data_IF_976473295170
#
_entry.id   IF_976473295170
#
_cell.length_a   1.000
_cell.length_b   1.000
_cell.length_c   1.000
_cell.angle_alpha   90.00
_cell.angle_beta   90.00
_cell.angle_gamma   90.00
#
_symmetry.space_group_name_H-M   'P 1'
#
loop_
_entity.id
_entity.type
_entity.pdbx_description
1 polymer ?
#
# COMPACT_ATOMS: atom_id res chain seq x y z
N UNK A 1 77.08 -9.01 -87.64
CA UNK A 1 76.32 -8.13 -87.12
C UNK A 1 74.88 -9.28 -87.12
N UNK A 2 73.94 -9.09 -85.79
CA UNK A 2 73.09 -9.67 -85.66
C UNK A 2 72.47 -11.25 -85.46
N UNK A 3 73.14 -11.20 -83.82
CA UNK A 3 72.10 -12.82 -83.13
C UNK A 3 71.51 -11.75 -82.04
N UNK A 4 71.76 -10.52 -81.90
CA UNK A 4 70.81 -9.97 -80.62
C UNK A 4 69.27 -9.34 -80.73
N UNK A 5 68.25 -9.70 -82.09
CA UNK A 5 67.36 -9.45 -82.15
C UNK A 5 65.82 -10.41 -81.61
N UNK A 6 66.54 -11.59 -81.63
CA UNK A 6 65.69 -12.97 -81.72
C UNK A 6 64.88 -13.14 -80.23
N UNK A 7 65.39 -12.72 -78.76
CA UNK A 7 64.95 -13.12 -77.28
C UNK A 7 64.37 -11.50 -76.96
N UNK A 8 64.50 -10.61 -77.33
CA UNK A 8 63.87 -9.52 -76.56
C UNK A 8 62.13 -9.46 -76.82
N UNK A 9 61.79 -9.91 -77.43
CA UNK A 9 60.20 -10.26 -77.68
C UNK A 9 59.58 -10.96 -77.28
N UNK A 10 60.39 -11.98 -76.44
CA UNK A 10 59.73 -13.12 -75.55
C UNK A 10 59.64 -12.54 -74.32
N UNK A 11 61.18 -11.93 -73.91
CA UNK A 11 61.22 -11.64 -72.46
C UNK A 11 60.19 -10.51 -71.98
N UNK A 12 59.40 -9.61 -73.26
CA UNK A 12 58.92 -8.68 -72.91
C UNK A 12 57.04 -9.60 -72.81
N UNK A 13 57.11 -10.39 -73.64
CA UNK A 13 55.60 -11.04 -72.68
C UNK A 13 55.34 -11.62 -71.65
N UNK A 14 56.46 -12.36 -70.72
CA UNK A 14 56.74 -12.89 -69.89
C UNK A 14 56.74 -11.57 -68.28
N UNK A 15 56.92 -10.86 -68.62
CA UNK A 15 56.85 -9.20 -67.47
C UNK A 15 55.22 -8.69 -67.70
N UNK A 16 54.58 -9.03 -68.80
CA UNK A 16 52.72 -8.82 -68.40
C UNK A 16 52.16 -9.64 -68.12
N UNK A 17 52.81 -10.70 -68.31
CA UNK A 17 51.65 -11.80 -67.51
C UNK A 17 52.27 -12.27 -66.15
N UNK A 18 53.13 -11.34 -64.97
CA UNK A 18 53.34 -11.27 -63.84
C UNK A 18 52.19 -10.33 -63.24
N UNK A 19 51.90 -9.14 -63.66
CA UNK A 19 50.86 -8.54 -63.10
C UNK A 19 49.04 -8.58 -62.94
N UNK A 20 49.28 -10.59 -62.88
CA UNK A 20 48.02 -11.24 -62.37
C UNK A 20 47.88 -12.17 -61.11
N UNK A 21 48.71 -11.07 -60.12
CA UNK A 21 49.21 -11.68 -58.76
C UNK A 21 47.75 -11.24 -58.49
N UNK A 22 46.95 -11.92 -58.05
CA UNK A 22 45.72 -12.03 -57.05
C UNK A 22 45.84 -10.85 -55.87
N UNK A 23 45.15 -10.15 -56.27
CA UNK A 23 44.17 -9.83 -54.66
C UNK A 23 43.50 -10.57 -54.12
N UNK A 24 44.13 -10.98 -53.39
CA UNK A 24 44.21 -11.75 -52.50
C UNK A 24 43.01 -11.40 -51.02
N UNK A 25 41.76 -10.74 -51.27
CA UNK A 25 41.11 -10.13 -50.30
C UNK A 25 41.20 -11.26 -49.09
N UNK A 26 42.30 -11.04 -48.09
CA UNK A 26 42.08 -11.63 -46.94
C UNK A 26 40.98 -10.81 -46.49
N UNK A 27 39.31 -12.02 -46.66
CA UNK A 27 38.66 -11.68 -45.89
C UNK A 27 38.72 -12.58 -44.37
N UNK A 28 39.37 -11.04 -43.78
CA UNK A 28 39.90 -11.44 -42.53
C UNK A 28 38.92 -11.93 -41.68
N UNK A 29 39.17 -12.92 -41.43
CA UNK A 29 38.53 -14.10 -39.84
C UNK A 29 36.93 -14.12 -40.03
N UNK A 30 35.88 -15.29 -40.18
CA UNK A 30 35.19 -15.28 -39.62
C UNK A 30 35.16 -15.48 -37.93
N UNK A 31 34.73 -13.82 -37.55
CA UNK A 31 34.62 -13.66 -36.10
C UNK A 31 33.26 -15.27 -35.60
N UNK A 32 34.63 -16.21 -35.37
CA UNK A 32 34.08 -16.91 -34.25
C UNK A 32 33.53 -16.31 -32.87
N UNK A 33 32.64 -15.40 -33.18
CA UNK A 33 32.08 -15.03 -31.53
C UNK A 33 31.32 -16.05 -30.59
N UNK A 34 32.39 -16.89 -30.09
CA UNK A 34 31.78 -18.04 -28.97
C UNK A 34 31.19 -16.84 -27.86
N UNK A 35 29.95 -16.94 -27.79
CA UNK A 35 29.92 -16.07 -26.72
C UNK A 35 30.13 -17.19 -25.42
N UNK A 36 30.74 -15.86 -24.77
CA UNK A 36 31.53 -16.30 -23.13
C UNK A 36 30.09 -16.24 -22.41
N UNK A 37 29.69 -17.36 -22.37
CA UNK A 37 28.03 -18.25 -21.85
C UNK A 37 28.36 -17.61 -20.01
N UNK A 38 28.24 -16.83 -19.24
CA UNK A 38 27.85 -16.40 -18.43
C UNK A 38 26.88 -17.05 -17.45
N UNK A 39 26.51 -16.38 -16.20
CA UNK A 39 25.55 -17.06 -15.35
C UNK A 39 24.05 -16.08 -15.30
N UNK A 40 23.08 -16.37 -15.03
CA UNK A 40 21.97 -15.70 -15.42
C UNK A 40 21.96 -15.11 -14.45
N UNK A 41 21.17 -13.88 -14.77
CA UNK A 41 21.14 -12.47 -13.58
C UNK A 41 20.18 -13.27 -12.33
N UNK A 42 20.47 -13.05 -11.30
CA UNK A 42 19.33 -13.71 -9.88
C UNK A 42 19.32 -12.51 -8.94
N UNK A 43 18.51 -13.30 -8.36
CA UNK A 43 17.81 -12.73 -6.97
C UNK A 43 18.68 -12.98 -6.26
N UNK A 44 18.67 -12.42 -4.92
CA UNK A 44 19.36 -12.75 -3.63
C UNK A 44 19.02 -14.13 -3.40
N UNK A 45 19.50 -14.90 -2.63
CA UNK A 45 18.91 -16.52 -2.11
C UNK A 45 17.86 -16.54 -1.50
N UNK A 46 18.35 -15.23 -0.37
CA UNK A 46 16.93 -14.57 0.40
C UNK A 46 15.73 -14.49 -0.06
N UNK A 47 15.41 -13.93 -1.16
CA UNK A 47 14.70 -13.18 -1.81
C UNK A 47 13.93 -14.41 -3.04
N UNK A 48 14.63 -15.61 -3.24
CA UNK A 48 14.60 -16.82 -3.88
C UNK A 48 14.07 -17.53 -2.94
N UNK A 49 14.40 -17.79 -2.31
CA UNK A 49 13.89 -18.79 -1.11
C UNK A 49 12.34 -18.05 -0.23
N UNK A 50 11.79 -16.70 -0.58
CA UNK A 50 10.73 -16.53 0.11
C UNK A 50 9.71 -15.38 -0.79
N UNK A 51 10.04 -16.08 -2.29
CA UNK A 51 9.55 -15.32 -3.56
C UNK A 51 7.72 -15.50 -3.32
N UNK A 52 7.36 -16.21 -2.49
CA UNK A 52 5.84 -15.98 -1.85
C UNK A 52 5.64 -14.85 -1.02
N UNK A 53 6.93 -14.19 -0.29
CA UNK A 53 6.41 -12.87 0.15
C UNK A 53 7.69 -11.87 -0.26
N UNK A 54 7.15 -11.43 -1.33
CA UNK A 54 8.12 -10.40 -2.75
C UNK A 54 7.81 -9.47 -1.98
N UNK A 55 8.71 -8.23 -1.75
CA UNK A 55 8.68 -6.96 -0.98
C UNK A 55 8.72 -5.97 -2.39
N UNK A 56 8.90 -6.05 -3.64
CA UNK A 56 8.95 -5.38 -4.62
C UNK A 56 7.34 -5.56 -5.02
N UNK A 57 6.44 -5.97 -4.88
CA UNK A 57 5.24 -5.79 -5.17
C UNK A 57 4.74 -4.59 -4.01
N UNK A 58 3.86 -4.12 -4.36
CA UNK A 58 3.20 -3.07 -4.00
C UNK A 58 1.93 -2.62 -4.05
N UNK A 59 1.34 -1.75 -3.61
CA UNK A 59 -0.04 -1.00 -3.67
C UNK A 59 0.39 1.06 -3.68
N UNK A 60 -0.62 0.75 -4.34
CA UNK A 60 -0.98 2.68 -4.55
C UNK A 60 -2.20 2.74 -3.43
N UNK A 61 -2.11 3.16 -2.54
CA UNK A 61 -2.90 3.84 -1.78
C UNK A 61 -3.09 5.46 -1.96
N UNK A 62 -4.17 6.03 -2.37
CA UNK A 62 -4.05 7.88 -2.63
C UNK A 62 -3.00 8.67 -2.93
N UNK A 63 -2.35 8.10 -4.21
CA UNK A 63 -1.52 8.09 -4.94
C UNK A 63 0.05 8.08 -4.60
N UNK A 64 -0.22 7.25 -2.88
CA UNK A 64 1.23 7.13 -2.92
C UNK A 64 1.82 5.32 -2.48
N UNK A 65 2.94 4.95 -2.70
CA UNK A 65 2.94 3.81 -3.06
C UNK A 65 3.38 3.05 -1.74
N UNK A 66 3.17 2.34 -1.38
CA UNK A 66 3.53 1.71 -0.06
C UNK A 66 4.27 0.32 -0.36
N UNK A 67 5.29 -0.49 -0.25
CA UNK A 67 5.78 -1.61 -0.24
C UNK A 67 6.73 -2.30 0.80
N UNK A 68 6.41 -3.79 0.96
CA UNK A 68 6.85 -4.67 2.28
C UNK A 68 5.79 -3.86 3.69
N UNK A 69 6.52 -4.08 4.50
CA UNK A 69 5.50 -3.30 5.68
C UNK A 69 5.49 -2.26 6.07
N UNK A 70 5.59 -1.21 4.82
CA UNK A 70 5.26 -0.12 4.83
C UNK A 70 3.67 0.46 5.27
N UNK A 71 2.92 -0.41 4.39
CA UNK A 71 1.63 -0.35 4.52
C UNK A 71 1.05 -0.35 5.36
N UNK A 72 1.43 -0.64 6.83
CA UNK A 72 0.84 -0.46 7.97
C UNK A 72 0.65 0.97 8.51
N UNK A 73 1.44 1.95 7.55
CA UNK A 73 1.51 3.48 7.99
C UNK A 73 0.24 3.92 6.94
N UNK A 74 -0.12 3.49 6.03
CA UNK A 74 -1.13 3.59 4.95
C UNK A 74 -2.35 4.47 5.88
N UNK A 75 -2.86 5.48 5.56
CA UNK A 75 -4.28 6.17 5.90
C UNK A 75 -5.62 5.48 5.23
N UNK A 76 -6.39 5.01 5.66
CA UNK A 76 -7.49 4.27 5.24
C UNK A 76 -8.54 4.55 5.30
N UNK A 77 -9.70 4.91 4.61
CA UNK A 77 -11.17 5.62 4.47
C UNK A 77 -11.61 4.36 5.04
N UNK A 78 -11.89 4.09 6.10
CA UNK A 78 -13.08 2.90 6.66
C UNK A 78 -14.08 3.34 6.03
N UNK A 79 -15.24 4.45 6.11
CA UNK A 79 -16.40 4.55 5.82
C UNK A 79 -16.91 5.16 4.39
N UNK A 80 -15.62 5.18 3.80
CA UNK A 80 -15.61 5.45 2.26
C UNK A 80 -14.94 4.34 1.09
N UNK A 81 -15.74 4.50 0.16
CA UNK A 81 -15.48 3.52 -1.00
C UNK A 81 -13.97 3.55 -1.15
N UNK A 82 -13.70 2.39 -1.17
CA UNK A 82 -12.45 1.65 -1.27
C UNK A 82 -11.38 1.01 -2.55
N UNK A 83 -12.48 1.45 -3.01
CA UNK A 83 -12.17 -0.06 -4.27
C UNK A 83 -11.12 1.09 -5.48
N UNK A 84 -11.57 2.38 -5.56
CA UNK A 84 -11.13 3.12 -6.41
C UNK A 84 -9.33 3.75 -5.99
N UNK A 85 -9.82 3.69 -4.78
CA UNK A 85 -8.46 4.07 -3.78
C UNK A 85 -7.03 3.46 -3.54
N UNK A 86 -7.54 1.94 -3.59
CA UNK A 86 -6.28 0.84 -3.39
C UNK A 86 -6.29 0.46 -4.69
N UNK A 87 -4.73 0.59 -5.63
CA UNK A 87 -4.57 -0.43 -6.47
C UNK A 87 -3.28 -0.76 -6.17
N UNK A 88 -2.76 -1.54 -7.73
CA UNK A 88 -1.49 -2.12 -7.75
C UNK A 88 -0.83 -0.77 -7.92
N UNK A 89 0.37 -0.87 -7.07
CA UNK A 89 1.75 -0.17 -7.75
C UNK A 89 2.63 -0.50 -8.66
N UNK A 90 3.35 0.25 -9.44
CA UNK A 90 4.34 0.10 -10.21
C UNK A 90 5.46 -1.00 -9.57
N UNK A 91 5.66 -2.24 -10.13
CA UNK A 91 6.93 -3.05 -9.67
C UNK A 91 8.29 -2.17 -9.33
N UNK A 92 8.72 -2.23 -7.65
CA UNK A 92 10.11 -1.83 -7.45
C UNK A 92 11.12 -2.81 -7.72
N UNK A 93 12.27 -2.33 -8.60
CA UNK A 93 13.22 -2.10 -8.74
C UNK A 93 14.28 -2.84 -7.91
N UNK A 94 14.57 -3.70 -8.02
CA UNK A 94 15.64 -4.40 -7.13
C UNK A 94 16.88 -3.78 -6.40
N UNK A 95 17.39 -3.25 -5.86
CA UNK A 95 18.90 -2.45 -6.01
C UNK A 95 20.18 -3.18 -5.33
N UNK A 96 20.87 -2.77 -5.24
CA UNK A 96 22.62 -3.59 -5.60
C UNK A 96 22.38 -4.72 -4.70
N UNK A 97 21.75 -4.88 -2.96
CA UNK A 97 21.77 -5.62 -2.20
C UNK A 97 20.72 -6.99 -2.45
N UNK A 98 19.96 -6.69 -3.27
CA UNK A 98 19.03 -8.00 -4.21
C UNK A 98 18.82 -8.48 -5.42
N UNK A 99 20.01 -7.49 -6.31
CA UNK A 99 19.96 -8.12 -7.64
C UNK A 99 21.38 -9.08 -7.49
N UNK A 100 21.94 -9.87 -7.91
CA UNK A 100 23.23 -10.95 -7.93
C UNK A 100 23.81 -11.06 -9.41
N UNK A 101 24.74 -10.62 -9.54
CA UNK A 101 24.93 -11.20 -11.19
C UNK A 101 26.63 -11.75 -10.93
N UNK A 102 27.19 -12.79 -11.21
CA UNK A 102 28.25 -13.65 -10.76
C UNK A 102 29.78 -12.92 -11.38
N UNK A 103 29.09 -12.44 -12.49
CA UNK A 103 29.86 -12.62 -13.50
C UNK A 103 30.57 -10.90 -13.67
N UNK A 104 29.38 -9.98 -12.50
CA UNK A 104 29.29 -8.46 -12.24
C UNK A 104 29.03 -7.57 -13.15
N UNK A 105 27.70 -8.02 -13.77
CA UNK A 105 26.75 -7.48 -15.11
C UNK A 105 25.91 -6.61 -14.04
N UNK A 106 25.57 -5.34 -14.95
CA UNK A 106 24.51 -4.23 -14.24
C UNK A 106 22.97 -4.77 -14.45
N UNK A 107 22.37 -4.66 -13.20
CA UNK A 107 20.73 -5.03 -13.37
C UNK A 107 20.42 -3.93 -14.67
N UNK A 108 19.46 -4.62 -15.50
CA UNK A 108 18.88 -3.61 -16.48
C UNK A 108 17.43 -3.13 -15.89
N UNK A 109 16.69 -4.62 -15.96
CA UNK A 109 15.21 -3.84 -14.94
C UNK A 109 14.47 -5.49 -14.76
N UNK A 110 13.63 -5.51 -13.34
CA UNK A 110 12.73 -6.45 -13.02
C UNK A 110 11.52 -6.20 -14.09
N UNK A 111 11.09 -7.00 -14.64
CA UNK A 111 9.63 -6.62 -15.74
C UNK A 111 8.42 -8.04 -15.11
N UNK A 112 7.46 -7.51 -15.48
CA UNK A 112 6.23 -8.57 -14.62
C UNK A 112 6.17 -9.26 -16.82
N UNK A 113 6.03 -10.38 -16.34
CA UNK A 113 5.90 -11.41 -18.04
C UNK A 113 4.58 -11.14 -18.25
N UNK A 114 3.56 -11.68 -17.65
CA UNK A 114 2.23 -11.33 -17.92
C UNK A 114 1.20 -10.67 -17.04
N UNK A 115 -0.07 -10.61 -17.01
CA UNK A 115 -0.70 -9.79 -15.98
C UNK A 115 -0.95 -10.17 -14.53
N UNK A 116 -0.48 -9.04 -13.94
CA UNK A 116 -0.74 -9.07 -12.32
C UNK A 116 -1.95 -9.45 -12.19
N UNK A 117 -1.95 -10.27 -10.71
CA UNK A 117 -3.37 -10.62 -10.26
C UNK A 117 -3.39 -9.67 -8.81
N UNK A 118 -4.42 -9.44 -8.42
CA UNK A 118 -5.15 -8.57 -7.58
C UNK A 118 -6.15 -9.63 -6.82
N UNK A 119 -5.92 -9.72 -5.72
CA UNK A 119 -7.31 -11.02 -5.49
C UNK A 119 -7.42 -10.44 -3.79
N UNK A 120 -8.64 -9.98 -3.52
CA UNK A 120 -9.37 -9.56 -1.87
C UNK A 120 -9.76 -10.83 -1.20
N UNK A 121 -9.21 -10.74 0.03
CA UNK A 121 -9.78 -11.42 1.38
C UNK A 121 -9.93 -11.00 2.08
N UNK A 122 -11.07 -11.90 2.69
CA UNK A 122 -11.87 -11.58 3.89
C UNK A 122 -11.35 -12.86 5.54
N UNK A 123 -11.78 -12.49 6.30
CA UNK A 123 -11.81 -13.88 7.22
C UNK A 123 -13.07 -14.31 7.37
N UNK A 124 -13.78 -15.42 7.11
CA UNK A 124 -15.30 -16.31 7.59
C UNK A 124 -14.93 -16.43 9.30
N UNK A 125 -16.21 -16.54 9.48
CA UNK A 125 -16.58 -17.10 11.02
C UNK A 125 -15.66 -18.18 11.28
N UNK A 126 -15.43 -19.17 10.69
CA UNK A 126 -14.52 -20.14 9.99
C UNK A 126 -13.12 -20.04 10.43
N UNK A 127 -12.56 -18.82 10.27
CA UNK A 127 -11.38 -18.71 10.39
C UNK A 127 -10.22 -18.59 9.18
N UNK A 128 -11.58 -18.61 8.28
CA UNK A 128 -10.46 -19.07 6.16
C UNK A 128 -10.75 -17.91 5.61
N UNK A 129 -9.55 -17.71 4.97
CA UNK A 129 -9.43 -16.56 3.58
C UNK A 129 -10.57 -16.87 2.78
N UNK A 130 -11.85 -15.98 2.83
CA UNK A 130 -12.50 -15.76 1.76
C UNK A 130 -12.26 -15.15 0.33
N UNK A 131 -12.41 -15.37 -0.80
CA UNK A 131 -11.92 -14.63 -1.82
C UNK A 131 -13.12 -13.79 -2.05
N UNK A 132 -13.19 -12.26 -2.49
CA UNK A 132 -14.05 -11.49 -2.83
C UNK A 132 -13.73 -10.25 -3.78
N UNK A 133 -14.92 -9.88 -4.56
CA UNK A 133 -14.54 -8.59 -5.62
C UNK A 133 -15.31 -7.51 -4.84
N UNK A 134 -14.25 -6.54 -4.40
CA UNK A 134 -14.89 -4.94 -3.99
C UNK A 134 -15.63 -4.51 -5.22
N UNK A 135 -16.89 -3.95 -5.04
CA UNK A 135 -18.01 -3.08 -5.97
C UNK A 135 -17.33 -1.97 -5.65
N UNK A 136 -17.91 -0.96 -6.63
CA UNK A 136 -16.90 1.14 -6.21
C UNK A 136 -17.95 1.41 -5.43
N UNK A 137 -19.22 0.97 -4.48
CA UNK A 137 -19.67 1.34 -3.50
C UNK A 137 -19.11 0.70 -2.19
N UNK A 138 -18.56 -0.35 -2.27
CA UNK A 138 -18.17 -0.83 -0.91
C UNK A 138 -16.98 0.14 -0.13
N UNK A 139 -17.56 -0.08 1.16
CA UNK A 139 -17.00 0.66 2.25
C UNK A 139 -16.32 -0.92 3.32
N UNK A 140 -15.40 -0.66 4.02
CA UNK A 140 -14.80 -1.88 4.86
C UNK A 140 -16.15 -1.91 5.82
N UNK A 141 -16.56 -0.45 6.74
CA UNK A 141 -17.91 -0.57 6.98
C UNK A 141 -18.78 -1.17 6.58
N UNK A 142 -19.41 -1.26 5.19
CA UNK A 142 -20.33 -2.00 4.73
C UNK A 142 -20.18 -3.44 4.59
N UNK A 143 -18.90 -4.05 4.04
CA UNK A 143 -18.74 -5.19 4.54
C UNK A 143 -19.01 -5.79 5.19
N UNK A 144 -18.24 -5.41 6.26
CA UNK A 144 -18.72 -5.74 7.96
C UNK A 144 -19.47 -5.79 8.44
N UNK A 145 -20.68 -4.98 7.81
CA UNK A 145 -22.05 -5.00 8.18
C UNK A 145 -22.96 -6.15 6.87
N UNK A 146 -22.44 -6.85 5.96
CA UNK A 146 -22.92 -7.84 5.20
C UNK A 146 -21.85 -9.52 5.89
N UNK A 147 -21.49 -9.08 7.27
CA UNK A 147 -21.03 -10.76 7.94
C UNK A 147 -19.49 -10.43 7.32
N UNK A 148 -19.22 -10.07 6.15
CA UNK A 148 -17.30 -10.07 5.85
C UNK A 148 -16.82 -9.41 6.48
N UNK A 149 -16.04 -9.98 7.84
CA UNK A 149 -15.57 -9.41 8.66
C UNK A 149 -13.94 -9.35 8.45
N UNK A 150 -13.07 -8.39 9.29
CA UNK A 150 -11.60 -8.03 9.02
C UNK A 150 -10.96 -9.36 9.53
N UNK A 151 -9.69 -9.64 9.58
CA UNK A 151 -8.74 -8.68 8.69
C UNK A 151 -9.06 -8.87 7.28
N UNK A 152 -8.77 -7.78 6.64
CA UNK A 152 -9.00 -7.51 4.62
C UNK A 152 -7.55 -7.72 4.52
N UNK A 153 -7.55 -8.79 3.24
CA UNK A 153 -6.16 -8.81 2.64
C UNK A 153 -6.13 -8.84 1.70
N UNK A 154 -4.88 -8.51 0.60
CA UNK A 154 -4.67 -8.06 -0.25
C UNK A 154 -3.63 -9.37 -1.06
N UNK A 155 -3.97 -10.30 -1.68
CA UNK A 155 -2.97 -11.00 -2.48
C UNK A 155 -2.55 -10.63 -4.11
N UNK A 156 -1.35 -10.34 -4.34
CA UNK A 156 -0.75 -9.42 -5.43
C UNK A 156 0.59 -10.90 -5.66
N UNK A 157 0.21 -11.20 -7.24
CA UNK A 157 0.86 -12.28 -7.80
C UNK A 157 1.14 -12.04 -9.33
N UNK A 158 2.06 -12.02 -9.61
CA UNK A 158 2.78 -12.01 -10.95
C UNK A 158 4.17 -13.08 -11.38
N UNK A 159 4.31 -13.53 -12.96
CA UNK A 159 5.73 -13.95 -13.28
C UNK A 159 6.37 -12.92 -13.38
N UNK A 160 7.56 -13.04 -12.99
CA UNK A 160 8.51 -12.07 -13.17
C UNK A 160 9.43 -12.51 -14.29
N UNK A 161 10.33 -11.48 -15.00
CA UNK A 161 11.44 -11.52 -15.58
C UNK A 161 12.08 -10.55 -15.35
N UNK A 162 13.70 -10.87 -14.86
CA UNK A 162 14.85 -10.11 -14.71
C UNK A 162 15.69 -10.34 -15.69
N UNK A 163 16.16 -8.78 -15.67
CA UNK A 163 17.16 -8.67 -17.10
C UNK A 163 18.15 -8.10 -16.41
N UNK A 164 19.38 -8.29 -17.02
CA UNK A 164 20.94 -7.94 -16.83
C UNK A 164 20.81 -7.15 -18.18
N UNK A 165 21.99 -6.44 -18.16
CA UNK A 165 22.04 -5.25 -19.13
C UNK A 165 23.03 -5.36 -20.25
N UNK A 166 24.20 -6.62 -20.02
CA UNK A 166 24.70 -6.99 -20.89
C UNK A 166 25.29 -8.62 -20.95
N UNK A 167 24.67 -9.37 -20.12
CA UNK A 167 25.20 -10.75 -19.45
C UNK A 167 24.47 -11.43 -20.50
N UNK A 168 25.21 -12.81 -20.92
CA UNK A 168 24.41 -13.60 -21.80
C UNK A 168 24.96 -15.32 -20.83
N UNK A 169 23.73 -15.71 -20.67
CA UNK A 169 22.16 -15.27 -20.59
C UNK A 169 21.60 -13.96 -20.31
N UNK A 170 21.40 -13.32 -20.64
CA UNK A 170 20.88 -11.84 -20.37
C UNK A 170 19.07 -11.88 -19.40
N UNK A 171 18.46 -12.68 -19.14
CA UNK A 171 17.75 -12.96 -18.74
C UNK A 171 16.94 -14.56 -17.69
N UNK A 172 16.34 -14.28 -16.53
CA UNK A 172 15.93 -15.15 -15.86
C UNK A 172 14.35 -14.93 -15.32
N UNK A 173 13.66 -16.30 -15.62
CA UNK A 173 12.13 -15.77 -15.25
C UNK A 173 12.02 -16.14 -13.87
N UNK A 174 10.79 -15.80 -12.89
CA UNK A 174 10.39 -16.73 -11.80
C UNK A 174 9.04 -17.06 -12.06
N UNK A 175 8.55 -18.32 -11.79
CA UNK A 175 9.04 -19.18 -11.43
C UNK A 175 9.85 -19.93 -12.88
N UNK A 176 10.93 -20.87 -12.24
CA UNK A 176 12.25 -21.11 -13.26
C UNK A 176 11.96 -22.64 -12.99
N UNK A 177 13.00 -23.37 -13.60
CA UNK A 177 13.65 -24.16 -13.31
C UNK A 177 13.78 -25.16 -11.63
N UNK A 178 14.23 -24.20 -11.28
CA UNK A 178 14.89 -24.21 -9.19
C UNK A 178 13.62 -23.59 -8.71
N UNK A 179 13.08 -22.46 -8.88
CA UNK A 179 12.45 -22.28 -8.02
C UNK A 179 11.05 -22.61 -8.65
N UNK A 180 9.75 -22.88 -8.26
CA UNK A 180 8.91 -23.55 -8.68
C UNK A 180 7.67 -22.48 -7.91
N UNK A 181 8.02 -21.84 -7.15
CA UNK A 181 7.01 -21.11 -6.21
C UNK A 181 6.91 -19.69 -7.22
N UNK A 182 5.84 -19.69 -7.83
CA UNK A 182 4.98 -18.43 -8.17
C UNK A 182 5.34 -16.75 -7.00
N UNK A 183 5.72 -15.69 -8.46
CA UNK A 183 5.97 -14.73 -6.82
C UNK A 183 4.37 -14.11 -6.35
N UNK A 184 5.00 -13.92 -5.19
CA UNK A 184 3.24 -13.69 -4.52
C UNK A 184 3.42 -12.49 -3.46
N UNK A 185 2.59 -11.92 -2.67
CA UNK A 185 2.84 -11.09 -1.46
C UNK A 185 0.98 -10.99 -1.33
N UNK A 186 1.30 -11.27 0.29
CA UNK A 186 0.12 -10.97 0.89
C UNK A 186 0.06 -10.04 1.81
N UNK A 187 -0.57 -8.75 1.32
CA UNK A 187 -0.64 -7.55 2.21
C UNK A 187 -1.98 -7.60 3.19
N UNK A 188 -2.04 -7.44 4.74
CA UNK A 188 -3.00 -7.34 5.35
C UNK A 188 -3.60 -5.69 5.29
N UNK A 189 -4.43 -5.20 4.59
CA UNK A 189 -4.76 -3.72 4.35
C UNK A 189 -5.67 -3.12 5.69
N UNK A 190 -6.81 -3.82 6.50
CA UNK A 190 -7.43 -3.52 7.63
C UNK A 190 -7.25 -4.37 8.38
N UNK A 191 -6.61 -4.52 9.51
CA UNK A 191 -6.71 -5.58 10.21
C UNK A 191 -7.85 -5.49 11.52
N UNK A 192 -9.03 -4.49 11.23
CA UNK A 192 -10.29 -4.24 12.19
C UNK A 192 -10.65 -3.27 11.65
N UNK A 193 -11.99 -3.48 11.55
CA UNK A 193 -12.81 -2.39 10.85
C UNK A 193 -13.40 -1.06 12.20
N UNK A 194 -13.23 -1.83 13.01
CA UNK A 194 -13.13 -0.65 14.32
C UNK A 194 -14.10 0.04 14.19
N UNK A 195 -14.29 1.42 14.74
CA UNK A 195 -15.47 2.73 14.53
C UNK A 195 -15.87 2.69 12.91
N UNK A 196 -16.97 3.04 12.88
CA UNK A 196 -17.38 3.63 11.37
C UNK A 196 -18.55 4.77 11.10
N UNK A 197 -19.36 5.12 12.48
CA UNK A 197 -19.21 6.23 12.86
C UNK A 197 -19.73 6.50 14.23
N UNK A 198 -19.71 8.07 14.07
CA UNK A 198 -19.94 8.99 15.37
C UNK A 198 -21.54 9.20 14.98
N UNK A 199 -22.30 9.00 16.03
CA UNK A 199 -24.23 9.23 15.93
C UNK A 199 -24.13 10.32 17.28
N UNK A 200 -24.44 11.53 17.20
CA UNK A 200 -24.92 12.35 18.03
C UNK A 200 -26.28 12.01 18.68
N UNK A 201 -26.76 12.14 20.01
CA UNK A 201 -28.27 12.13 20.45
C UNK A 201 -29.17 13.01 19.59
N UNK A 202 -28.43 14.30 19.15
CA UNK A 202 -29.33 15.63 18.10
C UNK A 202 -29.25 15.05 16.90
N UNK A 203 -30.19 14.51 15.93
CA UNK A 203 -30.51 14.18 14.85
C UNK A 203 -29.82 15.77 14.06
N UNK A 204 -29.33 16.64 13.27
CA UNK A 204 -29.34 17.72 12.74
C UNK A 204 -29.72 17.48 11.51
N UNK A 205 -30.40 17.67 11.08
CA UNK A 205 -31.30 17.51 9.42
C UNK A 205 -30.36 18.58 8.73
N UNK A 206 -29.80 19.75 9.17
CA UNK A 206 -28.68 20.19 8.66
C UNK A 206 -27.51 19.75 8.18
N UNK A 207 -27.04 18.84 9.16
CA UNK A 207 -25.77 18.22 8.37
C UNK A 207 -25.68 17.42 7.32
N UNK A 208 -27.07 16.79 6.88
CA UNK A 208 -27.53 15.99 5.16
C UNK A 208 -26.73 16.79 4.34
N UNK A 209 -27.05 18.43 4.42
CA UNK A 209 -26.39 19.13 3.64
C UNK A 209 -24.52 19.44 3.78
N UNK A 210 -24.25 18.67 4.64
CA UNK A 210 -22.68 18.72 4.48
C UNK A 210 -21.98 19.12 3.03
N UNK A 211 -21.32 20.25 2.72
CA UNK A 211 -20.43 20.22 1.59
C UNK A 211 -19.70 19.12 1.26
N UNK A 212 -19.20 18.21 2.75
CA UNK A 212 -17.52 17.18 2.81
C UNK A 212 -18.42 15.60 2.65
N UNK A 213 -20.11 15.30 2.49
CA UNK A 213 -19.91 14.04 2.22
C UNK A 213 -19.79 13.23 3.91
N UNK A 214 -19.61 13.84 4.82
CA UNK A 214 -19.16 13.44 6.28
C UNK A 214 -20.18 12.47 7.06
N UNK A 215 -21.74 12.71 6.78
CA UNK A 215 -22.53 12.45 7.22
C UNK A 215 -23.66 11.17 6.51
N UNK A 216 -24.05 10.41 7.73
CA UNK A 216 -24.95 9.58 7.18
C UNK A 216 -26.66 9.73 7.62
N UNK A 217 -27.32 10.17 7.13
CA UNK A 217 -28.69 10.18 7.97
C UNK A 217 -28.87 9.23 9.09
N UNK A 218 -28.76 8.00 8.93
CA UNK A 218 -29.17 6.92 9.54
C UNK A 218 -28.05 6.81 11.18
N UNK A 219 -26.93 7.02 10.65
CA UNK A 219 -25.52 6.51 11.75
C UNK A 219 -24.72 7.84 12.11
N UNK A 220 -24.72 9.36 11.67
CA UNK A 220 -24.08 10.38 12.01
C UNK A 220 -23.00 10.42 11.33
N UNK A 221 -21.83 11.01 12.10
CA UNK A 221 -20.78 11.52 11.85
C UNK A 221 -19.65 10.22 11.15
N UNK A 222 -19.54 10.25 9.68
CA UNK A 222 -18.10 9.32 9.23
C UNK A 222 -17.16 9.46 9.96
N UNK A 223 -16.36 8.41 9.82
CA UNK A 223 -14.94 8.45 10.10
C UNK A 223 -14.27 8.52 9.15
N UNK A 224 -13.38 9.56 9.23
CA UNK A 224 -12.66 9.75 7.28
C UNK A 224 -10.44 9.27 7.90
N UNK A 225 -10.30 9.13 9.51
CA UNK A 225 -9.09 8.12 9.33
C UNK A 225 -9.42 7.47 10.29
N UNK A 226 -8.30 5.77 10.29
CA UNK A 226 -8.01 4.87 11.56
C UNK A 226 -6.89 5.21 11.98
N UNK A 227 -6.25 6.30 11.61
CA UNK A 227 -4.96 6.09 11.67
C UNK A 227 -4.57 7.76 12.54
N UNK A 228 -5.02 9.38 11.94
CA UNK A 228 -5.00 9.96 12.04
C UNK A 228 -6.45 10.86 12.77
N UNK A 229 -6.35 10.49 14.00
CA UNK A 229 -7.04 11.09 15.24
C UNK A 229 -7.80 12.46 14.58
N UNK A 230 -6.98 13.66 13.78
CA UNK A 230 -7.26 14.84 13.47
C UNK A 230 -8.50 15.49 12.46
N UNK A 231 -8.50 14.11 11.62
CA UNK A 231 -9.30 13.92 10.48
C UNK A 231 -10.87 13.64 11.16
N UNK A 232 -11.13 12.99 11.84
CA UNK A 232 -12.42 12.79 12.21
C UNK A 232 -13.09 13.99 12.98
N UNK A 233 -14.40 13.72 12.84
CA UNK A 233 -15.43 14.24 13.17
C UNK A 233 -15.74 13.44 14.68
N UNK A 234 -16.79 14.42 15.60
CA UNK A 234 -16.89 15.96 15.22
C UNK A 234 -16.19 16.84 15.54
N UNK A 235 -16.05 18.11 14.96
CA UNK A 235 -15.20 18.99 15.48
C UNK A 235 -16.10 20.15 16.06
N UNK A 236 -16.53 19.63 16.94
CA UNK A 236 -17.31 20.76 17.76
C UNK A 236 -17.97 19.58 18.65
N UNK A 237 -18.32 20.04 20.03
CA UNK A 237 -18.91 19.95 21.30
C UNK A 237 -19.36 20.64 22.07
N UNK A 238 -19.95 20.76 23.01
CA UNK A 238 -20.66 21.75 24.06
C UNK A 238 -21.02 20.73 25.32
N UNK A 239 -21.70 21.29 26.45
CA UNK A 239 -21.03 20.23 27.77
C UNK A 239 -22.73 19.81 27.59
N UNK A 240 -23.01 18.36 28.02
CA UNK A 240 -24.05 17.35 27.28
C UNK A 240 -23.95 17.01 26.35
N UNK A 241 -23.36 17.28 25.37
CA UNK A 241 -22.85 16.86 24.29
C UNK A 241 -22.71 15.18 24.03
N UNK A 242 -23.19 14.47 23.72
CA UNK A 242 -23.32 12.66 23.23
C UNK A 242 -22.88 12.04 22.33
N UNK A 243 -22.34 11.19 21.93
CA UNK A 243 -22.19 10.58 20.81
C UNK A 243 -22.16 8.97 21.06
N UNK A 244 -22.94 8.31 20.54
CA UNK A 244 -22.84 7.06 20.44
C UNK A 244 -21.35 6.60 19.31
N UNK A 245 -20.39 6.03 19.46
CA UNK A 245 -19.70 5.28 18.15
C UNK A 245 -20.06 4.09 18.20
N UNK A 246 -20.54 4.05 16.77
CA UNK A 246 -20.86 2.59 16.44
C UNK A 246 -19.98 1.77 15.33
N UNK A 247 -19.75 0.84 15.95
CA UNK A 247 -18.87 -0.08 15.09
C UNK A 247 -19.75 -0.27 14.06
N UNK A 248 -18.86 -1.23 13.10
CA UNK A 248 -19.40 -1.82 12.02
C UNK A 248 -20.78 -2.69 11.95
N UNK A 249 -20.82 -3.73 13.22
CA UNK A 249 -21.95 -4.39 13.18
C UNK A 249 -22.05 -4.48 14.57
N UNK A 250 -23.47 -4.59 15.00
CA UNK A 250 -24.06 -4.66 16.81
C UNK A 250 -23.47 -5.65 17.60
N UNK A 251 -23.14 -5.97 18.52
CA UNK A 251 -23.10 -7.18 19.40
C UNK A 251 -21.14 -6.59 19.22
N UNK A 252 -19.96 -5.79 18.65
CA UNK A 252 -18.91 -5.49 18.66
C UNK A 252 -18.20 -4.92 19.56
N UNK A 253 -19.27 -3.65 20.11
CA UNK A 253 -18.33 -3.06 21.25
C UNK A 253 -18.10 -3.67 22.35
N UNK A 254 -18.98 -5.14 23.16
CA UNK A 254 -18.53 -5.90 24.13
C UNK A 254 -17.47 -6.85 24.02
N UNK A 255 -16.76 -6.82 22.20
CA UNK A 255 -15.19 -7.40 22.34
C UNK A 255 -14.01 -6.60 23.11
N UNK A 256 -14.38 -5.74 23.40
CA UNK A 256 -13.22 -4.41 23.25
C UNK A 256 -13.59 -3.94 24.49
N UNK A 257 -12.28 -3.34 25.29
CA UNK A 257 -11.76 -2.85 26.38
C UNK A 257 -11.82 -1.47 26.40
N UNK A 258 -13.02 -0.62 26.57
CA UNK A 258 -12.97 0.98 25.87
C UNK A 258 -11.99 1.46 27.52
N UNK A 259 -11.07 2.63 27.02
CA UNK A 259 -10.51 3.59 27.75
C UNK A 259 -10.46 5.32 27.19
N UNK A 260 -10.55 5.66 28.25
CA UNK A 260 -10.19 6.94 27.40
C UNK A 260 -8.56 7.22 27.57
N UNK A 261 -8.10 7.86 26.64
CA UNK A 261 -6.57 7.68 26.55
C UNK A 261 -5.79 9.10 26.81
N UNK A 262 -7.13 10.34 26.28
CA UNK A 262 -6.57 11.32 26.43
C UNK A 262 -8.03 12.11 26.68
N UNK A 263 -8.59 13.25 27.38
CA UNK A 263 -9.63 14.14 27.28
C UNK A 263 -10.58 13.32 28.45
N UNK A 264 -9.81 12.69 29.69
CA UNK A 264 -10.56 12.41 31.08
C UNK A 264 -11.01 13.59 31.63
N UNK A 265 -10.73 14.42 31.75
CA UNK A 265 -10.90 15.70 32.53
C UNK A 265 -12.43 16.22 31.12
N UNK A 266 -12.87 15.96 30.66
CA UNK A 266 -14.08 16.80 29.79
C UNK A 266 -15.05 15.62 29.40
N UNK A 267 -14.35 14.22 29.15
CA UNK A 267 -15.52 13.12 29.33
C UNK A 267 -15.63 12.22 29.88
N UNK A 268 -17.02 11.57 29.68
CA UNK A 268 -16.81 9.88 30.61
C UNK A 268 -17.34 9.20 29.12
N UNK A 269 -17.15 7.87 29.22
CA UNK A 269 -17.41 6.91 27.97
C UNK A 269 -18.11 5.80 29.17
N UNK A 270 -19.07 5.11 28.75
CA UNK A 270 -19.71 4.18 29.03
C UNK A 270 -19.91 3.43 27.71
N UNK A 271 -20.10 1.70 27.85
CA UNK A 271 -20.16 1.22 26.53
C UNK A 271 -21.43 -0.21 27.11
N UNK A 272 -22.24 -0.74 26.39
CA UNK A 272 -22.82 -1.94 25.91
C UNK A 272 -22.46 -2.66 25.25
N UNK A 273 -23.33 -3.72 24.49
CA UNK A 273 -22.59 -4.05 23.75
C UNK A 273 -22.54 -4.09 22.11
N UNK A 274 -23.45 -3.11 22.09
CA UNK A 274 -23.54 -2.19 20.48
C UNK A 274 -23.11 -1.31 20.52
N UNK A 275 -22.71 -0.74 21.28
CA UNK A 275 -21.88 1.08 21.10
C UNK A 275 -21.01 1.52 22.44
N UNK A 276 -20.23 2.54 21.93
CA UNK A 276 -19.87 2.86 22.91
C UNK A 276 -20.63 4.54 23.02
N UNK A 277 -20.70 4.81 24.45
CA UNK A 277 -21.19 6.38 24.39
C UNK A 277 -20.07 7.12 24.82
N UNK A 278 -19.64 8.45 23.84
CA UNK A 278 -19.13 9.48 25.08
C UNK A 278 -20.07 10.80 25.68
N UNK A 279 -19.59 11.23 26.52
CA UNK A 279 -20.62 12.34 26.96
C UNK A 279 -19.43 13.66 27.53
N UNK A 280 -20.12 14.85 26.99
CA UNK A 280 -18.98 15.96 27.95
C UNK A 280 -19.88 15.91 28.69
N UNK A 281 -19.76 15.60 30.24
CA UNK A 281 -20.42 15.96 31.24
C UNK A 281 -19.48 15.65 32.44
N UNK A 282 -18.48 16.15 32.50
CA UNK A 282 -17.29 15.92 33.35
C UNK A 282 -17.90 17.35 34.47
N UNK A 283 -17.66 17.06 35.51
CA UNK A 283 -17.54 18.75 36.43
C UNK A 283 -16.81 19.67 35.99
N UNK A 284 -15.21 19.57 35.29
CA UNK A 284 -14.46 20.09 35.04
C UNK A 284 -15.15 21.51 33.71
N UNK A 285 -15.91 20.73 33.14
CA UNK A 285 -16.61 21.70 31.44
C UNK A 285 -17.73 21.95 32.05
N UNK A 286 -17.86 22.00 33.48
CA UNK A 286 -19.01 22.94 33.58
C UNK A 286 -18.28 24.69 34.25
N UNK A 287 -16.94 24.25 34.48
CA UNK A 287 -15.90 25.39 34.93
C UNK A 287 -15.50 26.07 33.27
N UNK A 288 -16.31 27.24 33.54
CA UNK A 288 -15.91 28.18 32.16
C UNK A 288 -14.50 28.41 31.80
N UNK A 289 -13.97 28.67 33.29
CA UNK A 289 -12.15 28.87 33.09
C UNK A 289 -11.55 28.05 32.76
N UNK A 290 -11.71 26.88 33.15
CA UNK A 290 -11.21 25.36 32.92
C UNK A 290 -11.45 25.34 31.37
N UNK A 291 -12.71 24.93 31.09
CA UNK A 291 -12.99 24.92 29.73
C UNK A 291 -12.21 25.82 28.58
N UNK A 292 -12.24 27.28 28.85
CA UNK A 292 -11.23 28.16 28.59
C UNK A 292 -10.11 28.09 28.29
N UNK A 293 -9.10 27.64 29.47
CA UNK A 293 -7.72 27.67 29.41
C UNK A 293 -7.74 26.12 28.19
N UNK A 294 -8.37 25.18 28.08
CA UNK A 294 -8.02 23.96 27.87
C UNK A 294 -8.27 23.71 26.41
N UNK A 295 -9.27 24.91 25.88
CA UNK A 295 -9.51 24.86 24.86
C UNK A 295 -9.67 26.11 24.10
N UNK A 296 -9.92 27.44 24.30
CA UNK A 296 -9.45 28.47 23.76
C UNK A 296 -7.70 29.49 23.78
N UNK A 297 -7.05 28.92 24.69
CA UNK A 297 -6.02 29.28 24.92
C UNK A 297 -4.76 28.41 24.44
N UNK A 298 -5.81 26.92 23.40
CA UNK A 298 -5.03 26.61 22.53
C UNK A 298 -4.77 26.69 21.21
N UNK A 299 -3.93 26.49 20.43
CA UNK A 299 -4.00 27.03 19.21
C UNK A 299 -5.01 25.59 18.11
N UNK A 300 -5.21 25.05 18.79
CA UNK A 300 -5.98 23.79 18.24
C UNK A 300 -7.14 23.23 18.83
N UNK A 301 -7.33 23.37 19.53
CA UNK A 301 -8.05 22.91 20.83
C UNK A 301 -8.25 22.13 21.31
N UNK A 302 -8.94 21.04 21.97
CA UNK A 302 -8.67 20.10 23.05
C UNK A 302 -9.01 18.74 22.61
N UNK A 303 -8.34 17.74 22.10
CA UNK A 303 -8.33 16.80 21.72
C UNK A 303 -8.84 15.51 22.89
N UNK A 304 -10.05 14.80 22.89
CA UNK A 304 -10.06 13.74 23.08
C UNK A 304 -9.83 12.38 22.59
N UNK A 305 -9.77 11.22 23.10
CA UNK A 305 -8.93 10.08 22.53
C UNK A 305 -9.66 9.18 23.29
N UNK A 306 -10.69 7.99 22.53
CA UNK A 306 -11.48 6.60 23.04
C UNK A 306 -10.58 5.65 22.41
N UNK A 307 -9.92 4.41 22.95
CA UNK A 307 -9.45 3.61 22.90
C UNK A 307 -9.79 2.16 23.27
N UNK A 308 -10.85 1.50 22.21
CA UNK A 308 -10.75 -0.12 22.63
C UNK A 308 -9.54 -0.83 22.31
N UNK A 309 -9.32 -1.89 23.14
CA UNK A 309 -8.58 -2.96 22.77
C UNK A 309 -9.30 -4.48 22.82
N UNK A 310 -9.07 -4.87 22.19
CA UNK A 310 -9.58 -7.05 21.68
C UNK A 310 -9.27 -7.27 22.64
N UNK A 311 -10.26 -8.25 23.66
CA UNK A 311 -10.27 -8.52 24.69
C UNK A 311 -9.26 -10.23 24.51
N UNK A 312 -9.43 -10.66 23.49
CA UNK A 312 -8.55 -11.78 23.34
C UNK A 312 -7.71 -11.57 22.19
N UNK A 313 -6.85 -10.89 21.61
CA UNK A 313 -5.74 -10.47 21.23
C UNK A 313 -4.95 -8.97 21.24
N UNK A 314 -3.59 -9.16 22.12
CA UNK A 314 -3.11 -8.42 22.21
C UNK A 314 -2.68 -6.68 21.05
N UNK A 315 -3.91 -6.23 20.82
CA UNK A 315 -3.51 -5.05 19.59
C UNK A 315 -4.88 -4.11 20.47
N UNK A 316 -4.52 -2.53 20.43
CA UNK A 316 -5.93 -1.76 20.23
C UNK A 316 -5.91 -1.04 18.97
N UNK A 317 -7.30 -0.59 19.15
CA UNK A 317 -7.99 0.34 18.30
C UNK A 317 -8.41 1.75 18.66
N UNK A 318 -7.92 2.72 18.57
CA UNK A 318 -8.41 4.29 18.83
C UNK A 318 -9.10 5.25 18.24
N UNK A 319 -9.73 6.26 18.79
CA UNK A 319 -10.66 6.91 18.02
C UNK A 319 -10.35 8.32 18.63
N UNK A 320 -10.58 9.19 17.82
CA UNK A 320 -10.10 10.49 18.46
C UNK A 320 -11.06 11.68 18.47
N UNK A 321 -12.11 12.37 19.21
CA UNK A 321 -12.33 13.11 19.00
C UNK A 321 -11.90 14.76 19.43
N UNK A 322 -11.66 15.77 18.08
CA UNK A 322 -11.25 16.91 18.23
C UNK A 322 -12.35 18.28 18.83
N UNK A 323 -12.19 18.72 19.65
CA UNK A 323 -12.66 19.69 19.97
C UNK A 323 -11.87 21.33 19.35
N UNK A 324 -12.39 22.02 18.34
CA UNK A 324 -11.07 23.52 17.97
C UNK A 324 -12.11 24.43 18.57
N UNK A 325 -10.90 25.37 17.98
CA UNK A 325 -11.24 27.01 18.87
C UNK A 325 -12.24 27.69 18.26
N UNK A 326 -13.08 27.93 19.49
CA UNK A 326 -14.06 28.87 18.45
C UNK A 326 -15.11 28.21 18.91
N UNK A 327 -15.72 26.52 19.76
CA UNK A 327 -16.58 25.93 19.77
C UNK A 327 -17.15 26.47 21.12
N UNK A 328 -17.72 27.38 21.63
CA UNK A 328 -18.30 27.71 23.26
C UNK A 328 -19.71 28.53 22.57
N UNK A 329 -20.88 28.00 22.47
CA UNK A 329 -21.57 28.53 22.70
C UNK A 329 -22.10 28.79 24.07
N UNK A 330 -21.70 29.85 24.87
CA UNK A 330 -22.09 30.64 25.64
C UNK A 330 -22.82 30.73 25.90
N UNK A 331 -23.20 29.96 27.87
CA UNK A 331 -23.93 30.12 28.38
C UNK A 331 -24.15 31.66 28.93
N UNK A 332 -24.81 32.22 28.45
CA UNK A 332 -24.92 33.61 29.03
C UNK A 332 -26.39 33.56 29.79
N UNK A 333 -26.07 33.70 31.51
CA UNK A 333 -27.07 33.79 32.28
C UNK A 333 -27.43 35.32 32.35
#
# INVERSE_FOLDING_TARGET
MNVAKKHIKTIVCSIYLLQFTTISYAILSAQTVNIIEGSKPRLTDRIEAHIDDFDLFGLTIDSKNYYGNEISRATLPISYPFKNRIKLAPLKQPNNEQYIDIDGDELDYLGIKEKVKMIWYYTNSSNQLTEFTPTDEETFCSLTQKGQLAPYKVKISADLTLFSKYGEPKANEYPNGNILTHPSKIYTILEDTGICYAKPELAPTQAAVSARNEWNKNYGFLIQSNIDASKNFPTTAFYGAKFDLLLAKNGLAQHYIWKIVKGDKLVTISSNADTVTVIFNTVEVMNTKVVWDLIMNSDNGYTVIIQGKIKLLVRPLSTHLLLPNGSVAGIKT
#
